data_IF_930972820879
#
_entry.id   IF_930972820879
#
_cell.length_a   1.000
_cell.length_b   1.000
_cell.length_c   1.000
_cell.angle_alpha   90.00
_cell.angle_beta   90.00
_cell.angle_gamma   90.00
#
_symmetry.space_group_name_H-M   'P 1'
#
loop_
_entity.id
_entity.type
_entity.pdbx_description
1 polymer ?
#
# COMPACT_ATOMS: atom_id res chain seq x y z
N UNK A 1 -14.66 -13.95 16.23
CA UNK A 1 -14.06 -13.61 15.59
C UNK A 1 -14.30 -11.76 14.54
N UNK A 2 -15.27 -10.98 15.15
CA UNK A 2 -14.76 -9.31 15.04
C UNK A 2 -13.79 -9.19 15.77
N UNK A 3 -13.42 -9.58 16.77
CA UNK A 3 -12.72 -9.04 17.99
C UNK A 3 -11.38 -9.14 16.45
N UNK A 4 -10.93 -10.66 15.81
CA UNK A 4 -10.04 -11.08 15.43
C UNK A 4 -9.60 -10.49 14.52
N UNK A 5 -10.70 -10.27 13.14
CA UNK A 5 -10.38 -9.22 11.73
C UNK A 5 -10.24 -7.71 12.35
N UNK A 6 -10.91 -7.25 13.40
CA UNK A 6 -10.26 -5.79 13.63
C UNK A 6 -9.25 -5.50 14.38
N UNK A 7 -8.55 -6.80 15.10
CA UNK A 7 -7.61 -6.36 15.28
C UNK A 7 -6.42 -6.91 14.76
N UNK A 8 -6.28 -7.35 13.37
CA UNK A 8 -5.74 -8.06 12.18
C UNK A 8 -5.32 -6.45 11.47
N UNK A 9 -6.76 -5.46 11.17
CA UNK A 9 -6.78 -4.37 10.49
C UNK A 9 -6.22 -3.65 11.41
N UNK A 10 -6.33 -3.19 13.01
CA UNK A 10 -5.61 -2.75 13.70
C UNK A 10 -3.92 -2.33 13.60
N UNK A 11 -3.86 -4.21 13.78
CA UNK A 11 -2.13 -4.66 13.91
C UNK A 11 -1.78 -4.28 12.53
N UNK A 12 -2.42 -4.20 11.19
CA UNK A 12 -1.42 -3.39 10.22
C UNK A 12 -1.33 -1.88 10.23
N UNK A 13 -2.32 -1.10 10.81
CA UNK A 13 -2.22 0.15 10.76
C UNK A 13 -1.67 1.10 12.11
N UNK A 14 -0.77 0.04 12.93
CA UNK A 14 -0.65 0.62 14.55
C UNK A 14 0.67 2.05 13.81
N UNK A 15 1.00 2.14 12.75
CA UNK A 15 1.68 2.72 12.39
C UNK A 15 1.40 3.74 10.93
N UNK A 16 1.76 4.97 10.12
CA UNK A 16 1.12 5.11 9.01
C UNK A 16 1.94 4.31 7.89
N UNK A 17 1.47 4.06 6.89
CA UNK A 17 2.23 3.44 5.86
C UNK A 17 3.12 4.18 4.95
N UNK A 18 4.48 4.10 5.04
CA UNK A 18 5.69 5.57 4.76
C UNK A 18 5.98 4.69 3.50
N UNK A 19 6.73 5.77 2.37
CA UNK A 19 7.97 5.33 1.48
C UNK A 19 8.70 4.39 2.00
N UNK A 20 9.09 4.68 3.22
CA UNK A 20 10.39 3.94 3.38
C UNK A 20 10.18 2.30 3.52
N UNK A 21 11.89 2.28 2.59
CA UNK A 21 12.06 0.52 2.53
C UNK A 21 12.48 0.07 3.81
N UNK A 22 12.46 -1.11 4.10
CA UNK A 22 13.16 -1.50 5.32
C UNK A 22 14.49 -1.88 5.50
N UNK A 23 15.04 -1.63 4.02
CA UNK A 23 16.64 -1.89 3.70
C UNK A 23 17.44 -0.51 4.01
N UNK A 24 16.32 0.70 4.25
CA UNK A 24 16.64 2.06 3.97
C UNK A 24 16.94 2.59 5.57
N UNK A 25 17.17 1.82 6.62
CA UNK A 25 17.08 1.77 7.77
C UNK A 25 18.29 2.67 8.59
N UNK A 26 19.64 2.49 7.57
CA UNK A 26 20.21 3.89 7.85
C UNK A 26 20.61 4.82 7.04
N UNK A 27 19.50 5.18 6.59
CA UNK A 27 19.54 6.67 5.58
C UNK A 27 18.70 7.35 6.23
N UNK A 28 19.52 8.85 6.73
CA UNK A 28 18.62 9.64 7.29
C UNK A 28 17.84 10.34 6.09
N UNK A 29 16.58 9.99 5.60
CA UNK A 29 15.36 10.60 4.90
C UNK A 29 14.85 11.16 5.59
N UNK A 30 13.93 11.77 4.75
CA UNK A 30 12.50 12.21 5.83
C UNK A 30 11.69 10.95 5.24
N UNK A 31 10.81 10.26 5.84
CA UNK A 31 9.66 9.65 5.44
C UNK A 31 8.42 10.33 4.78
N UNK A 32 7.66 9.62 3.79
CA UNK A 32 6.59 10.57 3.49
C UNK A 32 5.49 9.23 3.62
N UNK A 33 4.00 10.04 4.31
CA UNK A 33 2.71 8.86 4.99
C UNK A 33 2.19 8.57 2.82
N UNK A 34 2.20 7.32 2.58
CA UNK A 34 2.13 7.18 1.15
C UNK A 34 -0.05 6.73 1.28
N UNK A 35 -0.54 7.55 0.45
CA UNK A 35 -1.78 7.66 0.64
C UNK A 35 -2.31 6.25 -0.43
N UNK A 36 -1.85 5.64 -1.33
CA UNK A 36 -2.09 5.05 -2.66
C UNK A 36 -1.82 3.94 -2.13
N UNK A 37 -3.07 3.24 -1.25
CA UNK A 37 -2.83 1.73 -1.15
C UNK A 37 -4.18 0.67 -1.50
N UNK A 38 -3.74 -0.70 -1.17
CA UNK A 38 -4.49 -1.84 -2.53
C UNK A 38 -4.62 -2.69 -0.70
N UNK A 39 -5.84 -3.14 -0.80
CA UNK A 39 -5.66 -3.85 0.12
C UNK A 39 -6.65 -5.58 -0.79
N UNK A 40 -6.01 -6.29 -0.73
CA UNK A 40 -6.40 -7.35 -1.10
C UNK A 40 -6.62 -8.74 -0.01
N UNK A 41 -7.52 -9.48 -0.35
CA UNK A 41 -8.35 -10.24 1.12
C UNK A 41 -8.86 -11.41 0.36
N UNK A 42 -8.67 -12.55 1.07
CA UNK A 42 -10.21 -14.27 0.69
C UNK A 42 -10.72 -13.90 1.62
N UNK A 43 -12.23 -14.02 1.05
CA UNK A 43 -12.97 -14.38 2.22
C UNK A 43 -13.60 -15.46 2.15
N UNK A 44 -12.94 -17.00 3.37
CA UNK A 44 -14.43 -18.26 3.11
C UNK A 44 -14.71 -18.03 4.31
N UNK A 45 -15.80 -18.85 3.39
CA UNK A 45 -16.64 -19.44 4.57
C UNK A 45 -17.32 -20.87 4.35
N UNK A 46 -18.26 -21.63 5.65
CA UNK A 46 -18.64 -22.87 6.19
C UNK A 46 -20.16 -22.00 6.05
N UNK A 47 -20.18 -21.24 6.43
CA UNK A 47 -21.69 -20.64 6.43
C UNK A 47 -21.51 -19.16 5.91
N UNK A 48 -22.63 -18.91 4.83
CA UNK A 48 -22.39 -17.32 4.50
C UNK A 48 -22.51 -16.58 4.94
N UNK A 49 -21.45 -15.33 5.21
CA UNK A 49 -22.24 -14.10 5.88
C UNK A 49 -23.26 -13.44 5.35
N UNK A 50 -24.14 -12.52 6.41
CA UNK A 50 -24.83 -11.43 5.51
C UNK A 50 -24.61 -10.30 4.64
N UNK A 51 -23.10 -10.31 5.14
CA UNK A 51 -22.37 -8.85 4.66
C UNK A 51 -20.75 -9.10 4.98
N UNK A 52 -19.85 -8.72 3.83
CA UNK A 52 -18.81 -8.01 3.86
C UNK A 52 -18.58 -6.96 3.76
N UNK A 53 -17.69 -6.09 4.53
CA UNK A 53 -17.60 -4.37 4.87
C UNK A 53 -16.47 -4.56 4.53
N UNK A 54 -15.83 -3.39 3.19
CA UNK A 54 -14.63 -2.95 3.19
C UNK A 54 -14.49 -1.02 3.65
N UNK A 55 -13.69 -0.30 4.53
CA UNK A 55 -13.39 0.76 4.69
C UNK A 55 -12.64 0.93 4.06
N UNK A 56 -12.78 2.18 2.60
CA UNK A 56 -11.30 2.61 1.87
C UNK A 56 -11.47 4.14 2.35
N UNK A 57 -10.45 4.22 2.90
CA UNK A 57 -9.61 5.27 3.03
C UNK A 57 -8.97 6.31 1.65
N UNK A 58 -9.37 8.00 1.26
CA UNK A 58 -8.91 8.42 0.00
C UNK A 58 -8.84 9.01 0.21
N UNK A 59 -7.62 10.48 1.00
CA UNK A 59 -7.22 11.74 1.18
C UNK A 59 -8.67 12.46 2.55
N UNK A 60 -9.81 12.68 2.32
CA UNK A 60 -10.49 13.73 3.28
C UNK A 60 -11.47 12.46 3.72
N UNK A 61 -11.68 11.51 2.36
CA UNK A 61 -12.94 10.92 1.96
C UNK A 61 -12.69 9.30 2.59
N UNK A 62 -14.41 8.91 2.99
CA UNK A 62 -14.08 7.99 3.46
C UNK A 62 -15.24 6.57 2.28
N UNK A 63 -14.79 5.79 1.82
CA UNK A 63 -16.07 4.90 1.32
C UNK A 63 -15.63 3.76 2.12
N UNK A 64 -17.16 3.05 1.94
CA UNK A 64 -17.90 1.73 2.23
C UNK A 64 -18.04 0.93 0.86
N UNK A 65 -17.31 -0.06 1.01
CA UNK A 65 -17.93 -1.46 0.11
C UNK A 65 -18.60 -1.90 1.27
N UNK A 66 -19.53 -2.59 0.44
CA UNK A 66 -20.42 -3.71 1.00
C UNK A 66 -20.81 -5.03 0.16
N UNK A 67 -20.27 -6.12 0.34
CA UNK A 67 -20.77 -6.94 -0.40
C UNK A 67 -22.16 -8.01 0.41
N UNK A 68 -22.72 -8.36 -0.74
CA UNK A 68 -23.64 -9.10 -0.35
C UNK A 68 -23.45 -10.71 -0.65
N UNK A 69 -22.97 -11.90 -0.06
CA UNK A 69 -22.76 -13.02 -0.63
C UNK A 69 -23.89 -13.48 -1.38
N UNK A 70 -25.50 -13.44 -0.90
CA UNK A 70 -26.38 -14.16 -0.70
C UNK A 70 -27.47 -13.71 -2.37
N UNK A 71 -27.24 -12.31 -2.82
CA UNK A 71 -27.71 -11.70 -3.48
C UNK A 71 -26.60 -11.18 -4.87
N UNK A 72 -25.60 -11.74 -4.33
CA UNK A 72 -24.37 -10.98 -5.39
C UNK A 72 -24.00 -9.79 -5.58
N UNK A 73 -24.20 -8.76 -4.55
CA UNK A 73 -24.09 -7.33 -5.02
C UNK A 73 -23.25 -7.04 -4.17
N UNK A 74 -22.66 -5.87 -5.23
CA UNK A 74 -21.78 -4.84 -4.58
C UNK A 74 -21.76 -3.28 -4.74
N UNK A 75 -22.09 -2.70 -3.34
CA UNK A 75 -22.62 -1.54 -2.93
C UNK A 75 -21.59 -0.50 -2.64
N UNK A 76 -21.17 0.47 -3.12
CA UNK A 76 -20.13 1.41 -2.51
C UNK A 76 -20.70 2.69 -2.18
N UNK A 77 -20.52 2.93 -0.90
CA UNK A 77 -20.92 4.53 -0.50
C UNK A 77 -20.46 5.34 -0.04
N UNK A 78 -20.46 6.66 -0.48
CA UNK A 78 -19.56 7.84 0.66
C UNK A 78 -19.97 7.63 2.09
N UNK A 79 -19.06 6.99 3.57
CA UNK A 79 -19.55 7.17 4.55
C UNK A 79 -19.76 8.64 5.26
N UNK A 80 -19.78 9.51 4.71
CA UNK A 80 -19.48 11.03 5.35
C UNK A 80 -20.65 11.49 5.22
N UNK A 81 -21.75 10.78 4.01
CA UNK A 81 -22.72 11.71 3.42
C UNK A 81 -23.65 10.38 3.46
N UNK A 82 -23.46 9.18 4.04
CA UNK A 82 -24.60 7.94 3.51
C UNK A 82 -24.91 7.91 2.20
N UNK A 83 -24.59 8.49 0.95
CA UNK A 83 -24.65 8.30 -0.52
C UNK A 83 -23.93 7.16 -0.88
N UNK A 84 -25.39 6.81 -1.53
CA UNK A 84 -24.51 5.62 -2.56
C UNK A 84 -24.32 5.94 -3.63
N UNK A 85 -23.28 5.85 -4.29
CA UNK A 85 -22.03 6.68 -5.38
C UNK A 85 -22.14 5.38 -6.37
N UNK A 86 -22.08 3.58 -6.19
CA UNK A 86 -21.97 2.91 -7.09
C UNK A 86 -22.74 1.62 -6.98
N UNK A 87 -22.67 0.93 -7.47
CA UNK A 87 -23.93 -0.67 -7.59
C UNK A 87 -23.25 -1.45 -8.55
N UNK A 88 -23.21 -2.32 -8.09
CA UNK A 88 -23.13 -3.60 -9.81
C UNK A 88 -23.22 -5.35 -8.47
N UNK A 89 -23.31 -6.09 -9.42
CA UNK A 89 -23.16 -7.42 -9.20
C UNK A 89 -21.90 -8.24 -9.33
N UNK A 90 -21.49 -9.04 -9.23
CA UNK A 90 -20.19 -9.97 -9.21
C UNK A 90 -20.64 -11.62 -9.05
N UNK A 91 -19.94 -12.62 -10.02
CA UNK A 91 -19.76 -13.73 -10.21
C UNK A 91 -19.44 -14.41 -8.71
N UNK A 92 -20.27 -15.15 -8.32
CA UNK A 92 -19.56 -16.19 -7.37
C UNK A 92 -18.46 -17.12 -7.92
N UNK A 93 -17.71 -17.37 -6.76
CA UNK A 93 -16.83 -18.48 -6.97
C UNK A 93 -17.64 -19.99 -6.63
N UNK A 94 -17.10 -20.89 -7.24
CA UNK A 94 -17.44 -22.63 -6.73
C UNK A 94 -17.04 -22.77 -5.50
N UNK A 95 -16.44 -22.39 -4.81
CA UNK A 95 -15.51 -22.86 -3.24
C UNK A 95 -15.96 -22.02 -1.94
N UNK A 96 -17.16 -21.55 -2.10
CA UNK A 96 -17.84 -20.93 -0.82
C UNK A 96 -16.66 -19.71 -0.61
N UNK A 97 -15.97 -18.87 -1.48
CA UNK A 97 -15.27 -17.80 -0.77
C UNK A 97 -15.24 -16.39 -1.85
N UNK A 98 -15.28 -15.64 -1.48
CA UNK A 98 -14.37 -14.65 -2.70
C UNK A 98 -12.98 -13.76 -2.43
N UNK A 99 -12.48 -13.49 -3.66
CA UNK A 99 -11.49 -12.61 -3.52
C UNK A 99 -11.76 -11.22 -3.47
N UNK A 100 -11.18 -10.30 -3.01
CA UNK A 100 -11.88 -8.96 -3.01
C UNK A 100 -10.33 -8.22 -3.54
N UNK A 101 -10.09 -7.22 -4.03
CA UNK A 101 -9.21 -6.38 -4.20
C UNK A 101 -9.77 -5.19 -4.36
N UNK A 102 -9.61 -4.10 -3.43
CA UNK A 102 -9.54 -2.57 -3.58
C UNK A 102 -8.30 -1.49 -2.85
N UNK A 103 -8.76 -0.29 -4.38
CA UNK A 103 -7.49 0.38 -3.87
C UNK A 103 -8.00 1.79 -4.21
N UNK A 104 -7.44 2.19 -3.52
CA UNK A 104 -7.31 3.89 -3.51
C UNK A 104 -6.01 4.59 -4.74
N UNK A 105 -5.69 4.11 -5.61
CA UNK A 105 -4.72 4.92 -6.53
C UNK A 105 -5.31 5.81 -6.94
N UNK A 106 -4.04 6.97 -8.06
CA UNK A 106 -4.55 8.29 -8.62
C UNK A 106 -5.68 8.90 -8.24
N UNK A 107 -6.47 9.27 -7.42
CA UNK A 107 -7.48 9.64 -6.81
C UNK A 107 -8.63 8.88 -7.18
N UNK A 108 -9.05 7.97 -6.97
CA UNK A 108 -10.01 6.88 -7.72
C UNK A 108 -9.99 5.67 -6.73
N UNK A 109 -11.39 5.17 -6.39
CA UNK A 109 -11.26 3.82 -5.88
C UNK A 109 -11.94 2.65 -7.32
N UNK A 110 -11.21 1.88 -7.05
CA UNK A 110 -11.53 0.71 -8.10
C UNK A 110 -11.01 -0.47 -6.96
N UNK A 111 -12.43 -1.64 -7.62
CA UNK A 111 -12.52 -2.64 -6.70
C UNK A 111 -12.74 -3.72 -7.67
N UNK A 112 -12.10 -4.96 -7.48
CA UNK A 112 -12.41 -6.33 -8.63
C UNK A 112 -13.19 -7.20 -6.66
N UNK A 113 -13.49 -7.97 -7.55
CA UNK A 113 -14.33 -8.97 -6.78
C UNK A 113 -14.28 -10.50 -7.85
N UNK A 114 -13.19 -11.57 -7.66
CA UNK A 114 -13.09 -12.72 -8.20
C UNK A 114 -12.57 -12.34 -9.62
N UNK A 115 -11.83 -11.16 -9.81
CA UNK A 115 -10.99 -11.10 -11.16
C UNK A 115 -12.07 -9.71 -11.99
N UNK A 116 -13.36 -9.82 -11.28
CA UNK A 116 -14.12 -9.12 -11.99
C UNK A 116 -14.53 -7.49 -11.32
N UNK A 117 -14.24 -6.56 -12.46
CA UNK A 117 -14.59 -5.27 -11.59
C UNK A 117 -16.23 -5.28 -11.74
N UNK A 118 -17.38 -5.07 -10.00
CA UNK A 118 -18.77 -4.94 -10.64
C UNK A 118 -18.90 -3.44 -10.75
N UNK A 119 -18.51 -2.90 -10.96
CA UNK A 119 -18.75 -1.16 -11.19
C UNK A 119 -17.56 -0.67 -11.92
N UNK A 120 -17.67 0.31 -12.54
CA UNK A 120 -16.24 1.48 -12.83
C UNK A 120 -15.98 2.15 -11.87
N UNK A 121 -14.30 2.35 -12.03
CA UNK A 121 -13.62 2.79 -10.64
C UNK A 121 -14.27 4.34 -10.55
N UNK A 122 -14.44 4.96 -9.18
CA UNK A 122 -15.02 5.83 -8.82
C UNK A 122 -13.70 6.70 -8.94
N UNK A 123 -13.70 7.98 -9.66
CA UNK A 123 -12.80 9.34 -9.30
C UNK A 123 -12.95 10.03 -8.38
N UNK A 124 -12.53 10.61 -7.59
CA UNK A 124 -12.34 11.55 -6.35
C UNK A 124 -11.45 12.93 -6.67
N UNK A 125 -12.35 13.69 -6.51
CA UNK A 125 -12.26 15.13 -6.91
C UNK A 125 -11.50 15.84 -5.42
N UNK A 126 -11.16 14.98 -4.72
CA UNK A 126 -10.27 15.39 -3.65
C UNK A 126 -8.92 16.01 -4.35
N UNK A 127 -8.41 17.49 -3.97
CA UNK A 127 -6.99 17.55 -3.66
C UNK A 127 -6.73 17.07 -2.70
N UNK A 128 -4.98 15.98 -2.93
CA UNK A 128 -4.75 15.58 -1.38
C UNK A 128 -3.85 16.56 -0.83
N UNK A 129 -3.62 16.61 0.07
CA UNK A 129 -2.92 18.12 1.16
C UNK A 129 -1.57 17.53 0.18
N UNK A 130 -1.03 18.38 0.04
CA UNK A 130 0.78 17.88 -0.17
C UNK A 130 1.31 17.06 0.93
N UNK A 131 2.19 15.79 0.01
CA UNK A 131 1.97 14.83 1.07
C UNK A 131 3.76 15.44 2.16
N UNK A 132 2.96 15.81 3.44
CA UNK A 132 4.00 16.37 4.21
C UNK A 132 4.99 15.49 4.93
N UNK A 133 6.25 15.60 5.02
CA UNK A 133 7.42 14.84 5.71
C UNK A 133 7.22 14.33 7.05
N UNK A 134 7.28 13.14 6.87
CA UNK A 134 7.19 12.11 8.68
C UNK A 134 8.73 12.91 9.28
N UNK A 135 8.69 13.78 9.85
CA UNK A 135 10.02 14.14 10.77
C UNK A 135 10.18 12.76 11.46
N UNK A 136 11.62 12.33 10.80
CA UNK A 136 12.50 11.39 10.59
C UNK A 136 12.21 10.57 12.24
N UNK A 137 11.41 9.30 11.80
CA UNK A 137 11.51 8.76 13.29
C UNK A 137 12.88 7.61 13.45
N UNK A 138 13.76 7.78 13.81
CA UNK A 138 14.34 7.12 14.37
C UNK A 138 13.68 6.19 15.03
N UNK A 139 13.83 4.70 14.37
CA UNK A 139 13.05 3.36 14.92
C UNK A 139 14.64 3.35 16.12
N UNK A 140 13.72 3.36 17.23
CA UNK A 140 14.69 3.23 18.61
C UNK A 140 14.74 1.30 18.37
N UNK A 141 15.85 0.91 18.17
CA UNK A 141 16.93 0.45 18.19
C UNK A 141 16.77 0.15 19.92
N UNK A 142 16.15 -0.30 20.61
CA UNK A 142 16.37 -0.36 22.18
C UNK A 142 15.57 0.32 23.04
N UNK A 143 15.21 -0.01 24.28
CA UNK A 143 14.15 0.21 24.64
C UNK A 143 13.99 1.51 25.22
N UNK A 144 14.58 2.59 24.54
CA UNK A 144 14.30 4.30 24.80
C UNK A 144 12.26 4.69 24.55
N UNK A 145 11.81 5.10 26.30
CA UNK A 145 10.49 5.66 26.18
C UNK A 145 10.33 6.75 24.76
N UNK A 146 9.36 6.46 24.31
CA UNK A 146 9.14 7.43 22.87
C UNK A 146 8.86 9.15 23.94
N UNK A 147 9.37 9.72 23.49
CA UNK A 147 9.12 11.08 23.67
C UNK A 147 7.67 11.44 23.71
N UNK A 148 6.91 12.09 24.88
CA UNK A 148 5.49 12.26 24.65
C UNK A 148 5.26 13.00 23.17
N UNK A 149 6.03 14.45 23.21
CA UNK A 149 5.54 14.74 21.91
C UNK A 149 5.52 13.88 20.13
N UNK A 150 6.78 13.56 19.93
CA UNK A 150 6.61 12.27 19.38
C UNK A 150 5.14 11.10 18.98
N UNK A 151 5.30 10.90 20.50
CA UNK A 151 3.65 10.16 20.04
C UNK A 151 2.63 10.82 19.93
N UNK A 152 2.08 12.05 20.28
CA UNK A 152 1.30 13.14 19.55
C UNK A 152 1.20 12.93 18.64
N UNK A 153 2.44 13.37 17.79
CA UNK A 153 2.68 13.69 16.40
C UNK A 153 2.11 12.20 15.50
N UNK A 154 2.70 11.35 16.05
CA UNK A 154 2.19 9.83 15.39
C UNK A 154 0.82 9.33 15.29
N UNK A 155 0.40 9.94 16.84
CA UNK A 155 -1.03 10.15 16.90
C UNK A 155 -1.98 10.40 16.73
N UNK A 156 -1.40 12.00 15.34
CA UNK A 156 -2.44 13.09 14.86
C UNK A 156 -2.11 12.23 13.02
N UNK A 157 -0.53 11.97 13.38
CA UNK A 157 -0.95 11.21 11.35
C UNK A 157 -1.52 10.11 11.36
N UNK A 158 -1.46 8.89 12.59
CA UNK A 158 -2.71 8.22 12.53
C UNK A 158 -3.81 8.16 12.52
N UNK A 159 -4.56 9.48 12.95
CA UNK A 159 -5.38 9.91 12.93
C UNK A 159 -6.32 10.08 11.71
N UNK A 160 -5.09 11.25 10.84
CA UNK A 160 -5.19 11.49 9.75
C UNK A 160 -5.22 10.54 8.46
N UNK A 161 -4.25 9.65 8.70
CA UNK A 161 -4.81 8.29 7.94
C UNK A 161 -5.25 7.66 8.25
N UNK A 162 -6.63 7.97 7.58
CA UNK A 162 -7.81 7.15 7.87
C UNK A 162 -7.75 5.49 7.50
N UNK A 163 -8.13 4.93 8.67
CA UNK A 163 -7.83 3.47 8.41
C UNK A 163 -9.01 2.42 7.72
N UNK A 164 -8.19 1.78 6.83
CA UNK A 164 -8.73 0.45 6.23
C UNK A 164 -9.05 -0.12 7.00
N UNK A 165 -10.54 -1.26 6.86
CA UNK A 165 -11.08 -1.92 7.79
C UNK A 165 -11.75 -3.11 6.65
N UNK A 166 -11.81 -4.07 7.27
CA UNK A 166 -12.59 -5.56 6.85
C UNK A 166 -13.38 -5.56 8.38
N UNK A 167 -14.49 -6.23 7.80
CA UNK A 167 -15.62 -5.62 8.57
C UNK A 167 -16.59 -7.36 8.20
N UNK A 168 -17.22 -7.97 8.99
CA UNK A 168 -18.04 -9.10 8.53
C UNK A 168 -19.22 -9.33 9.12
N UNK A 169 -20.50 -9.27 8.76
CA UNK A 169 -21.63 -9.85 9.77
C UNK A 169 -22.42 -10.82 9.16
N UNK A 170 -22.57 -11.61 10.38
CA UNK A 170 -23.25 -13.15 10.03
C UNK A 170 -22.27 -14.38 9.69
N UNK A 171 -22.56 -15.07 9.63
CA UNK A 171 -21.73 -16.45 9.08
C UNK A 171 -20.79 -16.97 9.73
N UNK A 172 -20.08 -17.88 9.35
CA UNK A 172 -18.84 -18.95 9.71
C UNK A 172 -17.73 -18.33 8.97
N UNK A 173 -16.75 -17.94 9.10
CA UNK A 173 -15.33 -17.30 7.81
C UNK A 173 -14.52 -17.26 8.19
N UNK A 174 -13.61 -17.72 7.70
CA UNK A 174 -11.64 -17.33 7.72
C UNK A 174 -11.13 -16.27 6.68
N UNK A 175 -10.55 -15.44 7.17
CA UNK A 175 -9.85 -14.65 6.11
C UNK A 175 -8.17 -15.29 6.07
N UNK A 176 -8.26 -16.18 5.36
CA UNK A 176 -6.44 -16.81 5.51
C UNK A 176 -5.34 -15.86 5.03
N UNK A 177 -5.92 -14.76 4.29
CA UNK A 177 -4.81 -13.97 3.55
C UNK A 177 -5.51 -12.50 3.91
N UNK A 178 -4.99 -11.35 4.49
CA UNK A 178 -5.07 -9.81 3.87
C UNK A 178 -3.87 -9.63 3.65
N UNK A 179 -4.07 -9.07 2.40
CA UNK A 179 -2.52 -8.09 2.19
C UNK A 179 -2.87 -6.92 2.04
N UNK A 180 -1.95 -5.43 2.51
CA UNK A 180 -1.93 -4.56 1.68
C UNK A 180 -0.66 -3.84 0.95
N UNK A 181 -0.92 -3.12 0.20
CA UNK A 181 0.35 -3.09 -0.82
C UNK A 181 -0.06 -1.44 -0.96
N UNK A 182 1.52 -0.87 -1.36
CA UNK A 182 1.43 0.51 -1.22
C UNK A 182 1.80 0.66 -2.71
N UNK A 183 1.53 1.74 -3.27
CA UNK A 183 1.92 2.43 -4.51
C UNK A 183 3.62 2.60 -4.56
N UNK A 184 4.26 2.88 -5.36
CA UNK A 184 6.13 3.39 -5.51
C UNK A 184 5.51 5.03 -5.57
N UNK A 185 6.06 5.26 -4.24
CA UNK A 185 5.89 7.32 -4.22
C UNK A 185 7.12 7.68 -4.46
N UNK A 186 7.18 8.76 -5.65
CA UNK A 186 8.21 9.52 -5.82
C UNK A 186 8.21 10.75 -5.24
N UNK A 187 9.32 10.97 -4.15
CA UNK A 187 9.36 12.61 -3.92
C UNK A 187 9.90 13.29 -4.33
N UNK A 188 9.52 14.98 -4.17
CA UNK A 188 10.94 15.62 -5.29
C UNK A 188 11.91 15.48 -4.43
N UNK A 189 12.36 15.46 -2.86
CA UNK A 189 13.63 15.90 -2.29
C UNK A 189 14.46 16.80 -2.99
N UNK A 190 16.01 16.46 -3.24
CA UNK A 190 17.04 17.45 -3.50
C UNK A 190 17.28 17.03 -4.97
N UNK A 191 16.26 16.51 -5.61
CA UNK A 191 16.45 16.34 -7.41
C UNK A 191 15.95 17.55 -7.98
N UNK A 192 16.49 17.61 -9.60
CA UNK A 192 17.11 18.74 -10.28
C UNK A 192 15.96 18.42 -11.33
N UNK A 193 15.77 17.18 -12.10
CA UNK A 193 15.00 17.09 -13.21
C UNK A 193 13.58 16.76 -13.01
N UNK A 194 12.56 17.02 -13.94
CA UNK A 194 11.43 16.54 -13.78
C UNK A 194 10.33 16.68 -12.30
N UNK A 195 10.85 18.01 -11.51
CA UNK A 195 10.27 18.11 -10.73
C UNK A 195 9.17 18.96 -10.40
N UNK A 196 10.15 20.58 -10.97
CA UNK A 196 9.25 21.59 -10.83
C UNK A 196 8.44 21.95 -12.13
N UNK A 197 8.73 21.38 -13.29
CA UNK A 197 8.97 21.24 -14.54
C UNK A 197 8.53 20.28 -15.15
N UNK A 198 7.71 20.16 -16.27
CA UNK A 198 7.63 18.92 -17.50
C UNK A 198 9.28 18.86 -17.64
N UNK A 199 9.61 17.86 -18.03
CA UNK A 199 11.14 17.46 -18.75
C UNK A 199 10.42 16.72 -19.71
N UNK A 200 10.96 17.47 -20.84
CA UNK A 200 10.48 16.72 -22.57
C UNK A 200 11.82 15.56 -22.70
N UNK A 201 11.22 14.29 -22.58
CA UNK A 201 12.18 13.09 -23.18
C UNK A 201 12.33 13.20 -24.98
N UNK A 202 13.39 13.38 -25.39
CA UNK A 202 13.91 13.14 -26.46
C UNK A 202 13.21 12.13 -27.18
N UNK A 203 13.55 12.24 -28.44
CA UNK A 203 13.19 10.58 -29.16
C UNK A 203 14.39 9.87 -29.22
N UNK A 204 14.14 8.37 -29.29
CA UNK A 204 14.72 7.33 -28.85
C UNK A 204 15.59 7.51 -27.56
N UNK A 205 14.89 8.34 -26.74
CA UNK A 205 15.33 8.35 -25.22
C UNK A 205 14.43 7.59 -24.15
N UNK A 206 14.66 7.66 -23.26
CA UNK A 206 13.98 7.05 -21.71
C UNK A 206 14.24 7.41 -20.36
N UNK A 207 13.53 8.09 -19.74
CA UNK A 207 13.61 8.83 -18.18
C UNK A 207 13.41 7.75 -17.29
N UNK A 208 14.26 7.33 -16.46
CA UNK A 208 14.50 6.05 -15.55
C UNK A 208 14.31 6.29 -14.16
N UNK A 209 13.51 5.81 -13.55
CA UNK A 209 13.24 6.00 -12.25
C UNK A 209 13.46 5.09 -11.29
N UNK A 210 14.40 4.84 -10.23
CA UNK A 210 14.28 3.86 -9.48
C UNK A 210 12.61 3.26 -8.32
N UNK A 211 12.33 2.25 -8.09
CA UNK A 211 11.39 2.03 -7.37
C UNK A 211 11.81 2.41 -5.79
N UNK A 212 12.85 2.59 -5.72
CA UNK A 212 13.21 3.36 -4.11
C UNK A 212 13.07 4.92 -4.00
N UNK A 213 12.76 5.72 -4.62
CA UNK A 213 12.71 7.12 -4.70
C UNK A 213 13.79 7.58 -3.61
N UNK A 214 13.40 7.66 -2.24
CA UNK A 214 14.19 8.38 -1.48
C UNK A 214 15.92 8.49 -1.78
N UNK A 215 16.11 7.54 -1.92
CA UNK A 215 17.56 6.88 -2.45
C UNK A 215 18.08 6.45 -3.46
N UNK A 216 17.19 6.50 -4.56
CA UNK A 216 17.78 6.22 -6.00
C UNK A 216 18.64 7.21 -6.71
N UNK A 217 19.37 6.77 -7.44
CA UNK A 217 20.46 7.51 -7.82
C UNK A 217 19.65 7.23 -9.70
N UNK A 218 19.49 8.11 -10.24
CA UNK A 218 18.19 8.10 -11.43
C UNK A 218 18.48 8.96 -11.88
N UNK A 219 17.24 9.14 -13.28
CA UNK A 219 17.05 10.31 -14.19
C UNK A 219 16.44 11.38 -13.66
N UNK A 220 16.34 11.72 -12.52
CA UNK A 220 16.01 12.88 -11.49
C UNK A 220 17.02 13.42 -10.70
N UNK A 221 18.84 13.18 -10.84
CA UNK A 221 19.54 13.16 -10.16
C UNK A 221 20.56 13.54 -11.28
N UNK A 222 20.87 13.06 -12.31
CA UNK A 222 21.80 12.71 -13.27
C UNK A 222 21.90 14.38 -13.46
N UNK A 223 23.39 14.13 -14.05
CA UNK A 223 23.57 15.37 -15.05
C UNK A 223 22.80 15.35 -16.72
N UNK A 224 23.24 14.23 -17.06
CA UNK A 224 22.25 13.66 -18.23
C UNK A 224 20.94 12.90 -17.84
N UNK A 225 19.93 13.43 -17.86
CA UNK A 225 18.66 12.88 -16.87
C UNK A 225 17.66 11.69 -17.96
N UNK A 226 18.89 11.25 -19.97
CA UNK A 226 18.35 10.26 -20.60
C UNK A 226 19.08 9.68 -20.69
N UNK A 227 18.55 7.84 -20.80
CA UNK A 227 19.27 6.92 -20.94
C UNK A 227 18.91 6.46 -22.74
N UNK A 228 19.62 7.02 -23.73
CA UNK A 228 19.52 6.69 -25.28
C UNK A 228 19.37 5.10 -25.72
N UNK A 229 18.22 4.99 -26.03
CA UNK A 229 17.84 3.44 -26.53
C UNK A 229 18.93 2.81 -27.09
N UNK A 230 19.95 2.60 -27.44
CA UNK A 230 21.65 1.88 -28.09
C UNK A 230 22.19 1.43 -26.51
N UNK A 231 21.84 2.21 -25.29
CA UNK A 231 22.30 2.15 -23.99
C UNK A 231 21.43 0.89 -23.29
N UNK A 232 20.72 0.68 -23.47
CA UNK A 232 19.28 -0.58 -23.29
C UNK A 232 19.96 -1.84 -23.41
N UNK A 233 20.19 -2.53 -22.54
CA UNK A 233 21.20 -3.63 -22.53
C UNK A 233 20.14 -4.89 -22.49
N UNK A 234 19.23 -4.76 -22.10
CA UNK A 234 17.82 -5.88 -22.17
C UNK A 234 17.02 -5.52 -20.76
N UNK A 235 16.05 -6.59 -21.13
CA UNK A 235 15.14 -6.78 -19.54
C UNK A 235 15.89 -7.37 -18.64
N UNK A 236 15.52 -6.92 -17.45
CA UNK A 236 15.64 -8.08 -16.87
C UNK A 236 14.91 -9.31 -16.64
N UNK A 237 14.67 -10.57 -16.37
CA UNK A 237 13.78 -11.74 -16.31
C UNK A 237 13.80 -12.53 -15.42
N UNK A 238 14.86 -12.10 -14.51
CA UNK A 238 14.94 -12.66 -12.88
C UNK A 238 14.95 -12.16 -11.70
N UNK A 239 14.85 -12.31 -10.40
CA UNK A 239 14.84 -12.08 -9.42
C UNK A 239 15.49 -12.93 -8.78
N UNK A 240 17.17 -12.51 -8.90
CA UNK A 240 18.39 -13.61 -7.95
C UNK A 240 18.57 -13.12 -6.82
N UNK A 241 18.67 -13.99 -6.01
CA UNK A 241 19.20 -13.44 -4.39
C UNK A 241 18.99 -12.81 -4.19
N UNK A 242 17.38 -12.39 -3.61
CA UNK A 242 16.60 -11.22 -2.97
C UNK A 242 17.27 -11.59 -1.72
N UNK A 243 17.48 -10.58 -0.57
CA UNK A 243 17.43 -10.90 0.88
C UNK A 243 16.79 -9.98 1.83
N UNK A 244 16.46 -10.34 2.83
CA UNK A 244 15.90 -10.05 3.98
C UNK A 244 16.05 -9.51 5.53
N UNK A 245 16.04 -9.22 5.78
CA UNK A 245 16.88 -8.19 7.48
C UNK A 245 16.31 -9.63 8.25
N UNK A 246 17.57 -10.16 8.64
CA UNK A 246 17.09 -10.64 10.21
C UNK A 246 18.26 -10.41 11.13
N UNK A 247 17.76 -11.10 12.53
CA UNK A 247 18.75 -10.85 13.40
C UNK A 247 19.90 -12.57 14.36
N UNK A 248 20.89 -12.57 14.03
CA UNK A 248 21.85 -13.35 14.65
C UNK A 248 21.46 -13.04 15.84
N UNK A 249 21.39 -14.00 16.68
CA UNK A 249 21.49 -13.76 18.20
C UNK A 249 22.09 -14.78 18.71
N UNK A 250 23.63 -14.70 18.94
CA UNK A 250 24.54 -15.35 19.25
C UNK A 250 25.43 -15.06 20.65
N UNK A 251 25.97 -15.83 21.81
CA UNK A 251 26.46 -15.16 22.80
C UNK A 251 25.92 -13.93 23.62
N UNK A 252 24.22 -14.03 23.75
CA UNK A 252 23.79 -12.78 24.47
C UNK A 252 23.67 -11.22 23.23
N UNK A 253 24.73 -11.29 22.28
CA UNK A 253 24.55 -10.05 21.05
C UNK A 253 23.52 -10.70 20.43
N UNK A 254 22.98 -9.48 19.82
CA UNK A 254 22.47 -9.25 18.37
C UNK A 254 23.21 -8.85 17.70
N UNK A 255 23.05 -9.43 15.95
CA UNK A 255 24.02 -8.70 15.13
C UNK A 255 22.91 -8.46 14.04
N UNK A 256 22.06 -7.40 13.14
CA UNK A 256 21.56 -7.63 12.29
C UNK A 256 22.75 -8.10 10.92
N UNK A 257 21.74 -8.96 10.40
CA UNK A 257 22.16 -9.49 9.11
C UNK A 257 21.28 -9.72 7.84
N UNK A 258 21.61 -10.28 6.93
CA UNK A 258 20.68 -9.91 6.08
C UNK A 258 20.49 -11.73 5.58
N UNK A 259 19.56 -12.48 5.19
CA UNK A 259 19.81 -13.58 4.86
C UNK A 259 19.05 -13.68 3.07
N UNK A 260 19.12 -14.56 2.86
CA UNK A 260 18.57 -15.20 1.12
C UNK A 260 16.72 -14.92 1.47
N UNK A 261 16.51 -14.44 0.48
CA UNK A 261 14.54 -14.60 0.58
C UNK A 261 14.48 -15.54 -0.30
N UNK A 262 13.96 -16.33 -0.07
CA UNK A 262 14.19 -17.14 -1.23
C UNK A 262 12.86 -17.60 -2.11
N UNK A 263 11.63 -16.89 -1.01
CA UNK A 263 10.30 -16.95 -1.57
C UNK A 263 9.90 -15.59 -2.44
N UNK A 264 10.84 -15.04 -2.72
CA UNK A 264 11.15 -13.84 -3.56
C UNK A 264 11.86 -13.90 -4.52
N UNK A 265 12.54 -15.10 -4.95
CA UNK A 265 13.42 -15.59 -6.44
C UNK A 265 12.04 -15.72 -7.50
N UNK A 266 12.05 -14.92 -8.18
CA UNK A 266 11.34 -15.36 -9.38
C UNK A 266 11.24 -14.77 -10.55
N UNK A 267 11.12 -15.78 -11.92
CA UNK A 267 11.29 -14.78 -13.04
C UNK A 267 10.15 -13.53 -12.88
N UNK A 268 10.91 -12.19 -14.05
CA UNK A 268 10.17 -11.48 -14.20
C UNK A 268 8.98 -11.49 -15.75
N UNK A 269 8.39 -11.61 -15.78
CA UNK A 269 7.42 -11.70 -16.96
C UNK A 269 7.49 -10.39 -17.73
#
# INVERSE_FOLDING_TARGET
>A
FRNAVFRLAALSHLAPVTDRYGYNSLIASPEFVVTDLMLETTVQWTLPPTHIHLRIPIGNQTFGLTLDPQTHSATLLALDQQTLLRQGSWKPDSNQSVHIIASSFDQQVAVSINGQAPFEPLPVDDALPPAEPVEASVSPIGGERMDPARAATISLLIERQKRWALGITGGSVTVPQLNMFRDVFYTPGRRRNAVTNDFQIPEDCYFVQGDNSPVSSDSRNWEKPVVPHPLLVGKPFVVHLPSKPAILQFAGRQWPIRIPDWDRMRYIH
#
